data_IF_494540534024
#
_entry.id   IF_494540534024
#
_cell.length_a   1.000
_cell.length_b   1.000
_cell.length_c   1.000
_cell.angle_alpha   90.00
_cell.angle_beta   90.00
_cell.angle_gamma   90.00
#
_symmetry.space_group_name_H-M   'P 1'
#
loop_
_entity.id
_entity.type
_entity.pdbx_description
1 polymer ?
#
# COMPACT_ATOMS: atom_id res chain seq x y z
N UNK A 1 13.50 0.58 -7.08
CA UNK A 1 12.57 -0.32 -7.00
C UNK A 1 12.30 -1.25 -5.94
N UNK A 2 13.71 -1.86 -6.08
CA UNK A 2 14.55 -3.15 -4.79
C UNK A 2 13.86 -3.00 -3.40
N UNK A 3 14.32 -1.52 -3.43
CA UNK A 3 14.40 -0.96 -1.87
C UNK A 3 13.04 -0.83 -1.39
N UNK A 4 11.54 -0.79 -2.27
CA UNK A 4 10.19 -0.31 -1.96
C UNK A 4 9.90 -1.22 -1.56
N UNK A 5 10.00 -2.32 -1.82
CA UNK A 5 9.50 -3.75 -1.88
C UNK A 5 9.77 -3.98 -0.51
N UNK A 6 11.26 -4.45 -0.29
CA UNK A 6 11.83 -4.34 1.16
C UNK A 6 11.87 -4.03 1.79
N UNK A 7 11.83 -2.39 1.87
CA UNK A 7 10.82 -1.47 2.88
C UNK A 7 9.64 -2.07 3.50
N UNK A 8 8.56 -2.06 2.35
CA UNK A 8 7.00 -2.96 3.12
C UNK A 8 7.42 -4.39 3.89
N UNK A 9 8.59 -4.91 3.41
CA UNK A 9 8.25 -6.04 4.08
C UNK A 9 9.08 -5.88 5.40
N UNK A 10 10.06 -5.15 5.67
CA UNK A 10 10.64 -4.72 7.18
C UNK A 10 9.89 -4.16 8.04
N UNK A 11 9.20 -3.26 7.11
CA UNK A 11 7.86 -2.21 7.63
C UNK A 11 7.03 -3.32 8.48
N UNK A 12 6.65 -4.42 7.57
CA UNK A 12 5.37 -5.29 8.30
C UNK A 12 5.59 -6.54 9.11
N UNK A 13 7.14 -6.51 9.05
CA UNK A 13 8.02 -7.54 10.33
C UNK A 13 7.79 -6.91 11.39
N UNK A 14 8.59 -5.58 11.35
CA UNK A 14 8.14 -4.60 12.86
C UNK A 14 7.22 -4.29 12.94
N UNK A 15 5.63 -4.74 12.11
CA UNK A 15 4.72 -4.48 12.94
C UNK A 15 4.07 -5.64 13.03
N UNK A 16 4.84 -6.91 13.14
CA UNK A 16 4.30 -8.38 13.48
C UNK A 16 2.94 -8.83 12.48
N UNK A 17 3.29 -8.44 11.28
CA UNK A 17 2.69 -8.59 10.09
C UNK A 17 3.27 -9.97 9.07
N UNK A 18 2.94 -11.27 8.95
CA UNK A 18 3.53 -12.13 8.13
C UNK A 18 2.82 -12.28 6.67
N UNK A 19 4.19 -11.92 6.08
CA UNK A 19 4.04 -11.93 4.54
C UNK A 19 4.67 -13.20 3.79
N UNK A 20 3.39 -13.99 3.29
CA UNK A 20 3.47 -14.84 2.37
C UNK A 20 3.65 -14.64 0.89
N UNK A 21 4.65 -14.47 0.36
CA UNK A 21 4.88 -14.13 -1.14
C UNK A 21 4.80 -15.50 -2.00
N UNK A 22 3.95 -15.48 -2.90
CA UNK A 22 3.84 -16.61 -3.93
C UNK A 22 3.70 -16.16 -5.13
N UNK A 23 4.70 -16.69 -5.98
CA UNK A 23 4.56 -16.87 -7.44
C UNK A 23 3.98 -17.71 -8.68
N UNK A 24 3.53 -18.62 -7.30
CA UNK A 24 2.68 -19.96 -8.18
C UNK A 24 1.12 -19.68 -8.82
N UNK A 25 0.40 -18.68 -8.26
CA UNK A 25 -0.63 -17.93 -8.61
C UNK A 25 -0.56 -17.89 -10.25
N UNK A 26 -2.49 -17.63 -10.82
CA UNK A 26 -2.36 -16.54 -11.95
C UNK A 26 -2.04 -15.35 -11.68
N UNK A 27 -1.76 -15.27 -13.28
CA UNK A 27 -0.72 -13.76 -13.03
C UNK A 27 -2.31 -12.50 -12.88
N UNK A 28 -3.41 -13.04 -13.04
CA UNK A 28 -4.49 -12.39 -11.94
C UNK A 28 -5.39 -12.63 -10.98
N UNK A 29 -4.92 -13.65 -10.21
CA UNK A 29 -5.14 -13.88 -9.00
C UNK A 29 -5.00 -12.84 -7.99
N UNK A 30 -6.05 -12.22 -7.47
CA UNK A 30 -5.69 -10.91 -6.52
C UNK A 30 -4.88 -11.07 -5.12
N UNK A 31 -4.39 -10.65 -4.67
CA UNK A 31 -3.81 -11.02 -3.11
C UNK A 31 -4.53 -11.06 -2.10
N UNK A 32 -4.57 -11.44 -0.80
CA UNK A 32 -5.18 -11.28 0.01
C UNK A 32 -4.80 -11.32 1.50
N UNK A 33 -5.47 -10.39 2.49
CA UNK A 33 -4.77 -10.55 3.85
C UNK A 33 -6.05 -10.76 4.82
N UNK A 34 -5.59 -11.32 6.02
CA UNK A 34 -6.09 -12.08 7.30
C UNK A 34 -5.80 -11.44 7.85
N UNK A 35 -6.72 -9.95 8.39
CA UNK A 35 -6.23 -9.16 9.70
C UNK A 35 -6.13 -10.04 10.94
N UNK A 36 -7.30 -10.77 11.17
CA UNK A 36 -6.78 -11.47 12.50
C UNK A 36 -5.80 -12.61 12.90
N UNK A 37 -5.27 -12.88 11.70
CA UNK A 37 -4.54 -13.75 11.86
C UNK A 37 -2.68 -12.83 11.35
N UNK A 38 -3.02 -11.47 11.03
CA UNK A 38 -1.74 -10.71 10.69
C UNK A 38 -1.49 -11.05 9.72
N UNK A 39 -1.92 -12.01 8.23
CA UNK A 39 -0.74 -12.36 7.70
C UNK A 39 -1.32 -11.86 6.19
N UNK A 40 -0.55 -11.58 5.20
CA UNK A 40 -0.95 -10.71 3.71
C UNK A 40 -0.14 -12.08 2.86
N UNK A 41 -1.18 -12.64 1.85
CA UNK A 41 -0.98 -13.23 0.75
C UNK A 41 -0.27 -12.20 -0.24
N UNK A 42 0.71 -12.22 -1.24
CA UNK A 42 1.38 -11.44 -2.35
C UNK A 42 1.25 -12.15 -3.12
N UNK A 43 0.83 -12.10 -4.63
CA UNK A 43 0.99 -12.23 -5.61
C UNK A 43 2.01 -12.02 -6.37
N UNK A 44 3.48 -12.52 -6.46
CA UNK A 44 4.50 -12.09 -7.14
C UNK A 44 4.39 -12.40 -8.97
N UNK A 45 3.23 -13.46 -8.93
CA UNK A 45 2.87 -13.82 -10.42
C UNK A 45 2.19 -12.78 -11.26
N UNK A 46 1.60 -11.70 -10.54
CA UNK A 46 0.67 -10.39 -10.94
C UNK A 46 0.77 -9.74 -12.41
N UNK A 47 0.60 -9.52 -13.42
CA UNK A 47 0.75 -9.31 -14.98
C UNK A 47 1.47 -8.32 -14.82
N UNK A 48 0.81 -6.96 -14.17
CA UNK A 48 1.56 -5.65 -13.96
C UNK A 48 2.30 -5.42 -12.57
N UNK A 49 3.82 -6.37 -12.92
CA UNK A 49 4.60 -6.01 -11.86
C UNK A 49 4.76 -4.86 -11.00
N UNK A 50 4.36 -3.47 -11.94
CA UNK A 50 4.85 -2.20 -10.84
C UNK A 50 3.69 -2.15 -9.97
N UNK A 51 2.15 -2.56 -9.88
CA UNK A 51 1.39 -2.83 -8.59
C UNK A 51 1.59 -3.44 -7.82
N UNK A 52 2.42 -4.42 -8.05
CA UNK A 52 2.86 -5.77 -6.62
C UNK A 52 2.67 -4.36 -5.29
N UNK A 53 3.83 -3.35 -5.20
CA UNK A 53 4.24 -2.73 -3.76
C UNK A 53 2.76 -1.88 -3.38
N UNK A 54 2.64 -1.59 -4.23
CA UNK A 54 0.58 -1.03 -4.32
C UNK A 54 -0.47 -1.86 -3.55
N UNK A 55 -0.09 -3.35 -3.97
CA UNK A 55 -1.36 -4.01 -3.69
C UNK A 55 -0.47 -4.57 -2.49
N UNK A 56 0.39 -4.95 -2.31
CA UNK A 56 1.23 -5.71 -0.88
C UNK A 56 1.16 -3.99 0.37
N UNK A 57 1.05 -3.43 0.22
CA UNK A 57 0.82 -2.02 1.33
C UNK A 57 -0.54 -2.09 1.11
N UNK A 58 -1.62 -2.46 0.10
CA UNK A 58 -3.08 -2.22 0.28
C UNK A 58 -3.46 -3.15 1.09
N UNK A 59 -2.83 -4.51 1.21
CA UNK A 59 -3.33 -5.58 2.38
C UNK A 59 -2.67 -5.25 3.69
N UNK A 60 -1.64 -4.71 3.27
CA UNK A 60 -1.13 -4.45 4.84
C UNK A 60 -1.93 -3.12 5.41
N UNK A 61 -2.66 -2.43 4.85
CA UNK A 61 -3.41 -1.55 5.22
C UNK A 61 -4.45 -2.41 5.75
N UNK A 62 -5.15 -3.34 4.96
CA UNK A 62 -6.55 -4.25 5.80
C UNK A 62 -5.51 -4.61 7.37
N UNK A 63 -4.82 -5.29 7.35
CA UNK A 63 -4.43 -5.69 8.97
C UNK A 63 -4.26 -4.70 9.92
N UNK A 64 -3.66 -3.31 9.49
CA UNK A 64 -3.12 -2.16 10.26
C UNK A 64 -4.56 -1.54 10.48
N UNK A 65 -5.59 -1.72 9.70
CA UNK A 65 -7.34 -1.21 10.12
C UNK A 65 -7.76 -2.07 10.92
N UNK A 66 -7.73 -3.50 10.97
CA UNK A 66 -8.16 -4.57 11.78
C UNK A 66 -9.54 -4.56 10.54
N UNK A 67 -9.57 -4.57 9.36
CA UNK A 67 -10.57 -4.86 8.90
C UNK A 67 -10.99 -5.96 8.75
N UNK A 68 -12.16 -6.24 8.54
CA UNK A 68 -12.62 -8.13 9.18
C UNK A 68 -12.88 -8.88 7.83
N UNK A 69 -11.91 -9.04 8.03
CA UNK A 69 -11.34 -10.48 6.75
C UNK A 69 -12.43 -11.13 6.20
N UNK A 70 -13.53 -11.23 6.62
CA UNK A 70 -14.65 -12.26 5.77
C UNK A 70 -15.69 -10.86 6.01
N UNK A 71 -15.68 -10.03 4.69
CA UNK A 71 -17.30 -9.56 4.21
C UNK A 71 -18.01 -9.69 4.24
N UNK A 72 -18.41 -11.22 4.27
CA UNK A 72 -19.84 -12.10 3.70
C UNK A 72 -21.01 -11.58 4.37
N UNK A 73 -21.13 -11.08 5.43
CA UNK A 73 -22.27 -9.97 6.12
C UNK A 73 -22.31 -8.34 6.26
N UNK A 74 -21.24 -7.68 5.17
CA UNK A 74 -21.23 -6.52 5.06
C UNK A 74 -21.97 -6.45 3.50
N UNK A 75 -22.56 -4.86 3.55
CA UNK A 75 -23.22 -4.15 2.31
C UNK A 75 -22.06 -3.74 1.63
N UNK A 76 -22.42 -3.80 -0.07
CA UNK A 76 -21.56 -3.36 -0.76
C UNK A 76 -21.04 -2.26 -0.10
N UNK A 77 -21.68 -1.23 0.04
CA UNK A 77 -21.52 0.24 0.61
C UNK A 77 -19.98 -0.08 1.56
N UNK A 78 -20.61 -1.12 2.39
CA UNK A 78 -19.44 -1.11 3.74
C UNK A 78 -17.95 -1.52 2.98
N UNK A 79 -17.85 -2.25 2.24
CA UNK A 79 -17.35 -3.03 1.55
C UNK A 79 -16.18 -2.65 0.68
N UNK A 80 -17.01 -1.43 -0.30
CA UNK A 80 -16.39 0.05 -0.74
C UNK A 80 -15.27 0.81 0.16
N UNK A 81 -16.13 0.82 0.99
CA UNK A 81 -15.61 1.80 2.30
C UNK A 81 -14.15 1.03 2.54
N UNK A 82 -14.57 -0.29 2.73
CA UNK A 82 -13.60 -1.10 3.70
C UNK A 82 -11.95 -1.08 2.57
N UNK A 83 -12.33 -1.04 1.95
CA UNK A 83 -11.43 -1.24 0.62
C UNK A 83 -10.76 0.13 0.30
N UNK A 84 -11.34 1.01 0.28
CA UNK A 84 -10.67 2.38 0.22
C UNK A 84 -10.16 3.18 1.57
N UNK A 85 -10.29 2.30 2.63
CA UNK A 85 -9.70 2.56 3.58
C UNK A 85 -8.29 2.17 3.44
N UNK A 86 -8.48 1.03 3.14
CA UNK A 86 -7.11 0.08 3.55
C UNK A 86 -6.07 0.44 2.23
N UNK A 87 -6.98 0.94 0.77
CA UNK A 87 -6.17 2.01 0.02
C UNK A 87 -5.49 3.12 0.52
N UNK A 88 -6.21 4.11 0.88
CA UNK A 88 -5.04 5.11 1.34
C UNK A 88 -4.51 5.35 3.04
N UNK A 89 -4.58 3.79 3.78
CA UNK A 89 -3.31 3.62 4.16
C UNK A 89 -2.49 3.00 3.70
N UNK A 90 -2.80 2.13 2.89
CA UNK A 90 -1.59 1.66 2.15
C UNK A 90 -0.69 3.18 1.26
N UNK A 91 -1.14 3.66 0.82
CA UNK A 91 -0.45 5.11 0.26
C UNK A 91 -0.04 5.65 1.16
N UNK A 92 -0.67 6.17 2.30
CA UNK A 92 0.02 6.94 3.72
C UNK A 92 1.42 5.84 3.64
N UNK A 93 1.51 4.66 4.10
CA UNK A 93 2.73 4.23 4.36
C UNK A 93 3.20 4.10 3.15
N UNK A 94 3.32 3.80 1.71
CA UNK A 94 3.96 4.28 0.61
C UNK A 94 5.09 5.30 0.68
N UNK A 95 4.17 6.32 0.85
CA UNK A 95 4.77 8.09 0.81
C UNK A 95 5.49 8.00 1.77
N UNK A 96 5.22 7.62 3.18
CA UNK A 96 6.16 7.61 4.29
C UNK A 96 7.50 6.55 4.00
N UNK A 97 7.54 5.30 3.22
CA UNK A 97 8.50 4.65 2.68
C UNK A 97 9.18 5.52 1.58
N UNK A 98 8.76 6.01 0.92
CA UNK A 98 9.13 6.00 -0.64
C UNK A 98 9.59 7.62 -0.44
N UNK A 99 9.67 8.45 0.02
CA UNK A 99 10.01 9.59 0.13
C UNK A 99 10.77 10.57 1.72
N UNK A 100 10.67 9.31 2.46
CA UNK A 100 11.53 9.24 4.05
C UNK A 100 12.91 9.93 3.71
N UNK A 101 13.90 9.84 2.49
CA UNK A 101 15.52 10.48 2.07
C UNK A 101 14.85 11.04 1.10
N UNK A 102 14.05 11.47 -0.01
CA UNK A 102 13.25 12.31 -1.04
C UNK A 102 13.36 13.88 -0.26
N UNK A 103 13.91 14.60 -0.34
CA UNK A 103 13.55 16.27 -0.11
C UNK A 103 12.41 17.17 -1.07
N UNK A 104 11.73 18.04 -0.55
CA UNK A 104 10.76 18.45 -1.33
C UNK A 104 10.99 18.72 -2.29
N UNK A 105 12.41 19.53 -2.72
CA UNK A 105 13.02 20.22 -4.13
C UNK A 105 12.95 19.00 -5.11
N UNK A 106 13.06 17.62 -4.51
CA UNK A 106 13.27 16.37 -5.27
C UNK A 106 12.33 15.31 -5.75
N UNK A 107 10.93 15.67 -5.22
CA UNK A 107 10.14 15.07 -4.81
C UNK A 107 9.02 15.27 -6.00
N UNK A 108 8.99 14.08 -6.49
CA UNK A 108 7.69 13.94 -7.54
C UNK A 108 6.86 13.15 -7.49
N UNK A 109 5.63 13.73 -7.08
CA UNK A 109 4.21 12.92 -7.48
C UNK A 109 3.84 12.20 -8.39
N UNK A 110 4.01 13.19 -9.91
CA UNK A 110 3.84 12.16 -10.85
C UNK A 110 4.51 10.51 -11.61
N UNK A 111 5.64 11.04 -11.36
CA UNK A 111 6.55 9.35 -10.95
C UNK A 111 6.06 8.66 -10.07
N UNK A 112 6.15 9.08 -8.62
CA UNK A 112 5.33 8.15 -7.67
C UNK A 112 4.12 7.72 -7.85
N UNK A 113 3.07 7.82 -8.50
CA UNK A 113 1.91 7.84 -9.28
C UNK A 113 1.55 6.57 -10.25
N UNK A 114 2.95 6.82 -11.46
CA UNK A 114 3.03 6.50 -12.67
C UNK A 114 3.65 4.94 -11.90
N UNK A 115 4.82 4.71 -11.59
CA UNK A 115 5.44 3.89 -11.20
C UNK A 115 4.98 2.94 -10.27
N UNK A 116 4.16 3.53 -9.49
CA UNK A 116 2.86 2.53 -8.59
C UNK A 116 1.69 1.87 -9.18
N UNK A 117 1.64 2.74 -10.13
CA UNK A 117 0.45 2.52 -10.98
C UNK A 117 -1.04 2.70 -10.36
N UNK A 118 -0.87 3.51 -9.42
CA UNK A 118 -1.86 4.35 -8.29
C UNK A 118 -3.15 4.60 -9.31
N UNK A 119 -4.08 4.16 -8.99
CA UNK A 119 -5.32 3.89 -9.86
C UNK A 119 -6.12 5.79 -9.81
N UNK A 120 -6.67 5.83 -10.91
CA UNK A 120 -7.63 7.42 -10.80
C UNK A 120 -7.89 8.22 -10.02
N UNK A 121 -8.41 7.49 -9.36
CA UNK A 121 -9.83 8.15 -8.47
C UNK A 121 -8.95 7.75 -6.88
N UNK A 122 -7.62 7.63 -6.50
CA UNK A 122 -6.53 7.91 -5.61
C UNK A 122 -5.44 8.57 -5.90
N UNK A 123 -5.61 9.53 -7.31
CA UNK A 123 -4.56 10.38 -7.52
C UNK A 123 -4.56 11.38 -6.46
N UNK A 124 -6.02 11.96 -6.50
CA UNK A 124 -5.91 13.20 -5.97
C UNK A 124 -5.99 13.19 -4.52
N UNK A 125 -5.97 11.73 -3.98
CA UNK A 125 -5.44 11.36 -2.35
C UNK A 125 -3.91 11.15 -2.36
N UNK A 126 -3.71 10.71 -3.04
CA UNK A 126 -2.05 10.66 -2.58
C UNK A 126 -1.36 12.17 -3.83
N UNK A 127 -1.74 12.91 -3.82
CA UNK A 127 -0.75 14.07 -4.07
C UNK A 127 -1.65 15.32 -3.00
N UNK A 128 -2.62 14.71 -2.49
CA UNK A 128 -2.84 15.95 -1.21
C UNK A 128 -2.01 15.10 -0.03
N UNK A 129 -2.08 13.89 0.13
CA UNK A 129 -0.91 12.86 1.08
C UNK A 129 0.34 13.29 0.77
N UNK A 130 1.16 13.22 -0.10
CA UNK A 130 2.02 13.95 -0.36
C UNK A 130 3.15 15.19 -0.10
N UNK A 131 1.53 16.37 -0.12
CA UNK A 131 2.21 17.84 0.36
C UNK A 131 1.85 17.11 1.52
N UNK A 132 1.03 16.64 2.73
CA UNK A 132 0.94 16.77 3.80
C UNK A 132 2.32 15.81 4.52
N UNK A 133 2.74 15.24 3.93
CA UNK A 133 4.23 14.53 4.39
C UNK A 133 5.25 15.70 4.94
N UNK A 134 5.29 16.86 3.55
CA UNK A 134 6.29 17.50 3.27
C UNK A 134 5.89 18.80 4.75
N UNK A 135 4.61 19.20 5.20
CA UNK A 135 4.20 20.46 5.77
C UNK A 135 4.85 19.87 7.24
N UNK A 136 4.92 18.30 7.83
CA UNK A 136 4.95 17.79 8.83
C UNK A 136 6.22 17.14 9.10
N UNK A 137 7.29 16.83 7.95
CA UNK A 137 8.75 16.99 8.12
C UNK A 137 9.32 18.45 8.42
N UNK A 138 9.85 18.38 9.56
CA UNK A 138 11.12 19.70 9.49
C UNK A 138 11.79 19.74 8.49
N UNK A 139 11.82 21.26 8.17
CA UNK A 139 12.78 21.64 7.00
C UNK A 139 14.06 21.55 7.53
N UNK A 140 15.36 20.91 7.34
CA UNK A 140 16.87 20.89 7.90
C UNK A 140 17.03 21.78 7.07
N UNK A 141 17.38 22.92 7.67
CA UNK A 141 17.84 23.64 6.77
C UNK A 141 19.23 24.06 6.39
#
# INVERSE_FOLDING_TARGET
MENLFDSLLEYAKNKHITIIQSNVLSPTTPPAANPALRKVLINLNWEQKNQIPFQLAHEIGHVLNDDPGILYNCTQASHNTIEFAASKRGISLLIDLYFADISIKDANSTRFVQQLCIPPYLVNFTETQIRTHYVHVPNEA
#
